data_IF_860288378601
#
_entry.id   IF_860288378601
#
_cell.length_a   1.000
_cell.length_b   1.000
_cell.length_c   1.000
_cell.angle_alpha   90.00
_cell.angle_beta   90.00
_cell.angle_gamma   90.00
#
_symmetry.space_group_name_H-M   'P 1'
#
loop_
_entity.id
_entity.type
_entity.pdbx_description
1 polymer ?
#
# COMPACT_ATOMS: atom_id res chain seq x y z
N UNK A 1 -14.69 3.40 -7.29
CA UNK A 1 -14.59 2.99 -8.31
C UNK A 1 -13.45 2.87 -8.64
N UNK A 2 -12.37 4.04 -9.00
CA UNK A 2 -11.05 3.81 -10.05
C UNK A 2 -10.31 3.48 -9.11
N UNK A 3 -10.03 3.77 -7.41
CA UNK A 3 -9.31 2.76 -6.57
C UNK A 3 -9.19 1.30 -6.25
N UNK A 4 -10.40 0.69 -6.58
CA UNK A 4 -11.17 -0.60 -6.61
C UNK A 4 -11.10 -1.51 -7.65
N UNK A 5 -10.18 -0.75 -8.95
CA UNK A 5 -9.82 -0.85 -10.41
C UNK A 5 -11.42 -1.08 -11.22
N UNK A 6 -11.99 -0.35 -10.95
CA UNK A 6 -13.19 -0.71 -12.32
C UNK A 6 -12.95 1.47 -12.32
N UNK A 7 -12.52 1.32 -13.71
CA UNK A 7 -12.13 2.96 -14.51
C UNK A 7 -13.75 3.32 -14.22
N UNK A 8 -13.86 4.90 -13.54
CA UNK A 8 -14.47 5.76 -13.30
C UNK A 8 -14.21 7.00 -13.46
N UNK A 9 -15.40 7.83 -14.90
CA UNK A 9 -15.36 9.12 -14.60
C UNK A 9 -16.53 10.21 -14.10
N UNK A 10 -16.35 10.87 -13.66
CA UNK A 10 -17.23 12.10 -12.97
C UNK A 10 -17.64 12.84 -14.14
N UNK A 11 -19.48 13.08 -13.86
CA UNK A 11 -19.69 13.48 -15.23
C UNK A 11 -21.04 14.25 -14.51
N UNK A 12 -20.40 15.75 -14.26
CA UNK A 12 -21.87 17.03 -14.49
C UNK A 12 -22.85 16.89 -15.09
N UNK A 13 -24.30 17.00 -14.91
CA UNK A 13 -25.11 16.76 -15.67
C UNK A 13 -24.98 18.02 -16.40
N UNK A 14 -24.96 19.20 -15.86
CA UNK A 14 -24.95 20.19 -16.35
C UNK A 14 -24.07 20.24 -17.40
N UNK A 15 -23.27 20.24 -17.21
CA UNK A 15 -21.76 20.38 -17.92
C UNK A 15 -21.85 19.49 -19.26
N UNK A 16 -22.40 18.24 -18.76
CA UNK A 16 -22.81 16.92 -19.92
C UNK A 16 -23.80 18.09 -20.97
N UNK A 17 -24.75 18.67 -20.76
CA UNK A 17 -25.85 19.09 -21.68
C UNK A 17 -24.55 20.31 -22.74
N UNK A 18 -23.40 20.55 -22.49
CA UNK A 18 -22.85 21.49 -22.92
C UNK A 18 -21.59 21.18 -23.59
N UNK A 19 -21.40 19.75 -24.13
CA UNK A 19 -20.15 19.16 -24.43
C UNK A 19 -19.43 17.72 -24.31
N UNK A 20 -19.34 17.54 -22.47
CA UNK A 20 -18.60 16.52 -21.95
C UNK A 20 -19.15 15.36 -22.22
N UNK A 21 -20.93 14.98 -22.75
CA UNK A 21 -21.58 13.97 -23.15
C UNK A 21 -20.69 13.49 -24.53
N UNK A 22 -19.43 14.18 -24.85
CA UNK A 22 -18.67 13.64 -25.49
C UNK A 22 -17.57 12.65 -25.10
N UNK A 23 -17.57 12.50 -23.62
CA UNK A 23 -16.64 11.74 -22.91
C UNK A 23 -17.29 10.40 -23.08
N UNK A 24 -18.79 10.06 -22.78
CA UNK A 24 -19.29 9.20 -22.80
C UNK A 24 -19.22 7.79 -23.87
N UNK A 25 -18.51 7.09 -24.09
CA UNK A 25 -18.61 5.93 -25.40
C UNK A 25 -19.66 4.93 -25.68
N UNK A 26 -20.13 4.24 -26.43
CA UNK A 26 -20.71 3.03 -26.56
C UNK A 26 -19.94 1.98 -26.18
N UNK A 27 -20.44 1.54 -25.33
CA UNK A 27 -20.50 0.36 -24.43
C UNK A 27 -20.25 0.73 -22.71
N UNK A 28 -19.66 1.76 -22.65
CA UNK A 28 -20.19 2.47 -20.94
C UNK A 28 -21.44 2.23 -20.11
N UNK A 29 -20.86 2.35 -19.29
CA UNK A 29 -22.31 1.99 -18.10
C UNK A 29 -22.49 3.34 -17.29
N UNK A 30 -23.43 3.75 -17.82
CA UNK A 30 -23.75 5.59 -17.20
C UNK A 30 -24.33 5.35 -16.04
N UNK A 31 -24.42 5.75 -14.71
CA UNK A 31 -24.79 5.65 -13.28
C UNK A 31 -25.44 7.13 -13.19
N UNK A 32 -26.62 7.58 -12.93
CA UNK A 32 -27.10 8.42 -12.66
C UNK A 32 -27.38 8.62 -11.27
N UNK A 33 -27.62 9.62 -10.74
CA UNK A 33 -27.95 10.18 -9.19
C UNK A 33 -28.82 10.85 -9.14
N UNK A 34 -30.12 10.69 -8.90
CA UNK A 34 -31.31 11.66 -8.95
C UNK A 34 -32.14 11.38 -7.95
N UNK A 35 -32.36 11.71 -6.35
CA UNK A 35 -33.78 11.01 -5.86
C UNK A 35 -34.37 11.27 -6.30
N UNK A 36 -35.14 12.25 -6.92
CA UNK A 36 -36.74 12.30 -7.50
C UNK A 36 -36.42 11.50 -8.99
N UNK A 37 -35.22 11.67 -9.60
CA UNK A 37 -35.37 11.02 -10.74
C UNK A 37 -35.73 12.09 -11.99
N UNK A 38 -35.93 13.46 -11.48
CA UNK A 38 -37.05 14.15 -12.29
C UNK A 38 -36.50 15.47 -12.67
N UNK A 39 -35.03 15.70 -11.93
CA UNK A 39 -33.89 16.66 -12.18
C UNK A 39 -34.06 17.65 -13.42
N UNK A 40 -34.46 18.42 -14.14
CA UNK A 40 -34.04 18.87 -15.35
C UNK A 40 -32.79 18.17 -15.87
N UNK A 41 -31.88 18.57 -15.84
CA UNK A 41 -30.26 18.44 -16.39
C UNK A 41 -30.51 16.79 -16.92
N UNK A 42 -30.51 15.59 -16.06
CA UNK A 42 -30.64 14.46 -15.66
C UNK A 42 -31.88 14.04 -16.63
N UNK A 43 -32.96 14.66 -16.72
CA UNK A 43 -34.00 13.84 -17.70
C UNK A 43 -33.48 14.71 -18.99
N UNK A 44 -32.63 15.85 -19.63
CA UNK A 44 -32.45 16.14 -21.16
C UNK A 44 -31.44 15.18 -20.99
N UNK A 45 -30.55 14.26 -20.75
CA UNK A 45 -29.81 14.03 -20.99
C UNK A 45 -30.19 12.46 -21.37
N UNK A 46 -31.44 11.53 -20.94
CA UNK A 46 -31.73 10.76 -21.24
C UNK A 46 -31.78 10.21 -22.79
N UNK A 47 -32.53 10.80 -23.51
CA UNK A 47 -32.48 10.79 -24.96
C UNK A 47 -30.73 10.47 -25.33
N UNK A 48 -30.50 11.58 -25.51
CA UNK A 48 -28.74 11.45 -25.76
C UNK A 48 -27.93 9.88 -25.06
N UNK A 49 -28.05 9.33 -23.91
CA UNK A 49 -27.66 8.52 -23.56
C UNK A 49 -28.61 7.36 -24.09
N UNK A 50 -29.20 6.78 -24.31
CA UNK A 50 -30.39 6.36 -24.98
C UNK A 50 -30.34 5.81 -26.67
N UNK A 51 -29.95 6.80 -27.76
CA UNK A 51 -29.39 7.08 -29.02
C UNK A 51 -27.55 6.17 -28.53
N UNK A 52 -27.06 6.84 -27.40
CA UNK A 52 -25.87 5.90 -27.61
C UNK A 52 -25.68 4.16 -27.54
N UNK A 53 -26.67 4.51 -26.51
CA UNK A 53 -26.95 2.61 -26.40
C UNK A 53 -26.76 2.18 -25.29
N UNK A 54 -25.72 3.41 -24.47
CA UNK A 54 -25.31 2.68 -22.67
C UNK A 54 -26.32 2.85 -22.15
N UNK A 55 -25.96 1.59 -21.15
CA UNK A 55 -27.10 0.77 -20.01
C UNK A 55 -26.90 1.93 -19.20
N UNK A 56 -28.26 2.23 -18.59
CA UNK A 56 -28.50 3.06 -17.46
C UNK A 56 -28.53 2.41 -16.11
N UNK A 57 -28.34 3.09 -15.22
CA UNK A 57 -28.20 2.56 -13.95
C UNK A 57 -28.68 3.71 -13.04
N UNK A 58 -29.91 3.54 -12.11
CA UNK A 58 -30.38 4.96 -11.90
C UNK A 58 -30.69 4.72 -10.48
N UNK A 59 -29.90 5.48 -9.94
CA UNK A 59 -30.05 5.80 -8.11
C UNK A 59 -31.18 6.73 -7.89
N UNK A 60 -32.34 6.61 -7.41
CA UNK A 60 -33.32 7.07 -7.58
C UNK A 60 -34.34 6.81 -6.01
N UNK A 61 -35.03 7.48 -5.70
CA UNK A 61 -36.45 6.86 -4.40
C UNK A 61 -37.83 6.55 -5.33
N UNK A 62 -37.44 7.08 -6.98
CA UNK A 62 -38.87 7.08 -7.63
C UNK A 62 -38.65 5.66 -8.86
N UNK A 63 -38.77 5.11 -8.56
CA UNK A 63 -38.51 3.79 -9.93
C UNK A 63 -39.77 4.07 -11.12
N UNK A 64 -40.76 4.74 -10.93
CA UNK A 64 -41.83 5.37 -12.20
C UNK A 64 -41.30 6.97 -12.08
N UNK A 65 -40.28 7.55 -12.39
CA UNK A 65 -39.96 8.83 -12.65
C UNK A 65 -39.27 8.72 -13.85
N UNK A 66 -39.16 9.54 -14.78
CA UNK A 66 -38.37 9.47 -16.10
C UNK A 66 -36.78 8.73 -16.12
N UNK A 67 -36.18 9.20 -15.31
CA UNK A 67 -35.18 8.22 -15.01
C UNK A 67 -35.13 6.94 -14.65
N UNK A 68 -35.87 6.26 -13.40
CA UNK A 68 -36.16 5.38 -13.36
C UNK A 68 -36.76 4.51 -14.41
N UNK A 69 -37.89 4.94 -15.49
CA UNK A 69 -38.24 4.43 -16.82
C UNK A 69 -37.55 3.90 -17.72
N UNK A 70 -36.20 4.92 -17.89
CA UNK A 70 -35.05 4.92 -18.67
C UNK A 70 -34.16 3.75 -18.23
N UNK A 71 -33.99 3.63 -17.14
CA UNK A 71 -33.17 2.66 -16.79
C UNK A 71 -33.20 1.59 -16.93
N UNK A 72 -31.79 0.58 -17.37
CA UNK A 72 -31.48 -0.11 -16.89
C UNK A 72 -31.67 -1.41 -15.91
N UNK A 73 -31.91 -0.72 -15.10
CA UNK A 73 -31.36 -1.17 -13.62
C UNK A 73 -31.89 0.33 -12.42
N UNK A 74 -32.63 -0.10 -11.78
CA UNK A 74 -32.64 0.84 -10.24
C UNK A 74 -32.39 0.22 -9.56
N UNK A 75 -31.29 1.43 -8.64
CA UNK A 75 -31.05 0.58 -7.22
C UNK A 75 -31.92 1.90 -6.38
N UNK A 76 -32.50 1.56 -5.50
CA UNK A 76 -33.84 2.30 -4.73
C UNK A 76 -32.72 2.55 -3.89
N UNK A 77 -32.69 3.99 -3.63
CA UNK A 77 -32.59 4.79 -2.22
C UNK A 77 -33.34 5.59 -1.85
N UNK A 78 -34.59 5.09 -1.42
CA UNK A 78 -35.68 5.60 -1.15
C UNK A 78 -35.40 6.05 0.61
N UNK A 79 -36.23 7.19 1.27
CA UNK A 79 -35.97 7.24 2.44
C UNK A 79 -37.31 7.87 2.81
N UNK A 80 -37.69 7.27 4.25
CA UNK A 80 -39.22 7.87 4.79
C UNK A 80 -38.96 9.37 5.28
N UNK A 81 -37.96 9.95 5.56
CA UNK A 81 -37.55 11.65 5.67
C UNK A 81 -36.00 11.75 5.65
N UNK A 82 -35.86 13.35 5.82
CA UNK A 82 -34.43 13.68 5.80
C UNK A 82 -34.45 14.11 7.37
N UNK A 83 -33.01 13.75 7.59
CA UNK A 83 -32.17 14.08 8.87
C UNK A 83 -32.58 15.79 9.30
N UNK A 84 -32.77 16.62 8.57
CA UNK A 84 -33.17 18.09 8.23
C UNK A 84 -34.68 17.75 9.25
N UNK A 85 -34.64 19.39 10.33
CA UNK A 85 -35.96 19.75 10.92
C UNK A 85 -36.30 19.95 10.33
N UNK A 86 -36.86 19.92 8.99
CA UNK A 86 -38.15 20.92 8.24
C UNK A 86 -38.49 19.85 6.88
N UNK A 87 -37.34 18.48 6.77
CA UNK A 87 -37.20 17.48 5.73
C UNK A 87 -37.66 17.97 4.56
N UNK A 88 -36.71 18.99 4.51
CA UNK A 88 -36.44 19.96 3.31
C UNK A 88 -34.80 19.59 2.29
N UNK A 89 -33.53 19.99 3.47
CA UNK A 89 -32.19 19.80 3.29
C UNK A 89 -31.88 18.07 2.85
N UNK A 90 -31.24 17.79 1.52
CA UNK A 90 -30.89 16.25 1.72
C UNK A 90 -29.68 16.27 2.88
N UNK A 91 -30.13 15.44 3.40
CA UNK A 91 -29.28 14.85 4.51
C UNK A 91 -29.13 13.14 4.49
N UNK A 92 -30.37 12.31 4.92
CA UNK A 92 -30.85 11.13 4.75
C UNK A 92 -30.11 10.64 3.75
N UNK A 93 -30.88 11.04 2.42
CA UNK A 93 -30.94 10.88 0.76
C UNK A 93 -29.58 10.91 0.29
N UNK A 94 -28.70 11.52 0.68
CA UNK A 94 -27.88 11.84 0.30
C UNK A 94 -26.91 10.44 0.81
N UNK A 95 -26.46 10.48 2.06
CA UNK A 95 -25.78 9.78 3.20
C UNK A 95 -26.10 8.11 2.34
N UNK A 96 -27.71 7.98 2.23
CA UNK A 96 -27.63 6.52 1.64
C UNK A 96 -27.45 6.84 0.22
N UNK A 97 -27.27 7.35 -0.89
CA UNK A 97 -27.05 7.63 -2.31
C UNK A 97 -25.27 7.68 -1.84
N UNK A 98 -24.68 7.46 -1.15
CA UNK A 98 -23.08 7.58 -0.79
C UNK A 98 -22.54 6.04 -0.55
N UNK A 99 -23.59 5.57 0.46
CA UNK A 99 -23.61 4.25 0.84
C UNK A 99 -23.91 2.89 0.13
N UNK A 100 -24.93 3.47 -0.92
CA UNK A 100 -25.67 2.80 -1.88
C UNK A 100 -24.18 2.33 -3.06
N UNK A 101 -23.45 3.75 -3.15
CA UNK A 101 -22.19 3.70 -4.37
C UNK A 101 -21.02 2.83 -3.17
N UNK A 102 -20.34 2.91 -2.39
CA UNK A 102 -20.08 2.24 -1.68
C UNK A 102 -19.93 0.31 -2.02
N UNK A 103 -21.52 0.36 -1.42
CA UNK A 103 -21.99 -0.88 -2.20
C UNK A 103 -21.61 -1.47 -3.29
N UNK A 104 -22.21 -0.72 -4.10
CA UNK A 104 -21.85 -0.56 -5.82
C UNK A 104 -20.25 -1.36 -5.93
N UNK A 105 -19.35 -0.12 -5.73
CA UNK A 105 -17.67 -0.58 -5.32
C UNK A 105 -17.38 -1.56 -4.99
N UNK A 106 -17.92 -2.25 -3.83
CA UNK A 106 -17.83 -3.80 -3.08
C UNK A 106 -18.21 -4.72 -3.97
N UNK A 107 -19.52 -4.68 -4.28
CA UNK A 107 -19.52 -6.00 -5.03
C UNK A 107 -18.62 -5.75 -6.37
N UNK A 108 -18.70 -4.49 -7.03
CA UNK A 108 -17.46 -4.96 -8.44
C UNK A 108 -16.54 -5.33 -8.19
N UNK A 109 -15.72 -5.25 -6.78
CA UNK A 109 -14.63 -5.73 -6.40
C UNK A 109 -14.50 -7.15 -6.43
N UNK A 110 -15.82 -7.76 -5.52
CA UNK A 110 -16.12 -8.98 -5.29
C UNK A 110 -16.43 -9.64 -7.09
N UNK A 111 -16.95 -9.02 -7.86
CA UNK A 111 -16.96 -9.64 -9.11
C UNK A 111 -15.93 -9.78 -10.09
N UNK A 112 -14.95 -9.04 -9.73
CA UNK A 112 -13.65 -8.68 -10.15
C UNK A 112 -12.58 -9.52 -9.91
N UNK A 113 -13.29 -9.99 -8.80
CA UNK A 113 -11.91 -10.84 -7.80
C UNK A 113 -10.52 -9.74 -7.18
N UNK A 114 -10.71 -8.37 -7.21
CA UNK A 114 -10.08 -7.58 -7.36
C UNK A 114 -9.25 -7.93 -5.90
N UNK A 115 -7.61 -7.99 -5.71
CA UNK A 115 -7.10 -8.46 -4.79
C UNK A 115 -5.91 -6.90 -4.01
N UNK A 116 -5.55 -7.47 -2.73
CA UNK A 116 -4.48 -6.51 -2.32
C UNK A 116 -3.76 -5.85 -3.19
N UNK A 117 -3.25 -6.65 -4.30
CA UNK A 117 -1.94 -6.78 -4.88
C UNK A 117 -2.16 -5.42 -6.17
N UNK A 118 -3.43 -5.20 -6.83
CA UNK A 118 -4.46 -4.54 -7.39
C UNK A 118 -4.74 -3.18 -6.59
N UNK A 119 -4.69 -3.15 -5.64
CA UNK A 119 -5.15 -1.74 -4.66
C UNK A 119 -3.96 -1.08 -4.73
N UNK A 120 -2.60 -1.88 -4.35
CA UNK A 120 -1.56 -1.38 -4.12
C UNK A 120 -0.69 -0.71 -5.90
N UNK A 121 -1.13 -1.57 -6.66
CA UNK A 121 -1.33 -0.93 -8.17
C UNK A 121 -1.65 0.31 -8.58
N UNK A 122 -3.03 0.63 -8.20
CA UNK A 122 -3.51 1.83 -8.16
C UNK A 122 -3.29 3.07 -7.05
N UNK A 123 -2.29 2.22 -6.02
CA UNK A 123 -2.53 3.64 -4.80
C UNK A 123 -0.32 3.32 -4.59
N UNK A 124 0.78 3.52 -5.69
CA UNK A 124 2.46 3.13 -5.78
C UNK A 124 2.48 3.91 -4.41
N UNK A 125 2.22 5.26 -3.80
CA UNK A 125 3.16 6.27 -3.02
C UNK A 125 1.94 6.28 -2.03
N UNK A 126 0.89 5.60 -1.85
CA UNK A 126 0.72 5.75 -0.93
C UNK A 126 0.97 4.55 0.29
N UNK A 127 0.70 4.43 1.91
CA UNK A 127 1.46 3.77 3.23
C UNK A 127 1.21 2.08 2.84
N UNK A 128 -0.03 2.35 2.45
CA UNK A 128 -0.70 0.71 2.17
C UNK A 128 0.04 0.04 0.71
N UNK A 129 -0.17 0.68 -0.15
CA UNK A 129 0.78 0.80 -1.42
C UNK A 129 2.57 0.34 -1.52
N UNK A 130 3.11 0.77 -0.44
CA UNK A 130 4.22 0.81 -0.10
C UNK A 130 4.59 -0.74 0.49
N UNK A 131 3.39 -0.81 1.84
CA UNK A 131 3.29 -2.14 2.50
C UNK A 131 3.45 -3.09 1.79
N UNK A 132 2.74 -3.37 0.58
CA UNK A 132 2.39 -4.63 -0.36
C UNK A 132 3.42 -4.98 -1.52
N UNK A 133 4.28 -3.61 -1.65
CA UNK A 133 5.16 -3.58 -2.66
C UNK A 133 6.70 -3.63 -2.47
N UNK A 134 6.89 -3.01 -1.50
CA UNK A 134 7.83 -2.85 -1.32
C UNK A 134 9.12 -3.78 -0.58
N UNK A 135 10.17 -4.33 -1.25
CA UNK A 135 10.86 -5.11 -1.00
C UNK A 135 11.92 -5.02 0.07
N UNK A 136 12.88 -5.80 0.60
CA UNK A 136 14.09 -5.10 1.72
C UNK A 136 15.17 -4.88 0.63
N UNK A 137 14.91 -5.49 -1.01
CA UNK A 137 16.11 -4.76 -2.02
C UNK A 137 15.65 -2.86 -2.09
N UNK A 138 13.89 -2.56 -2.42
CA UNK A 138 13.97 -1.41 -2.55
C UNK A 138 14.47 -0.44 -1.25
N UNK A 139 14.75 -0.92 0.04
CA UNK A 139 15.06 -0.22 1.34
C UNK A 139 16.64 -0.06 1.60
N UNK A 140 17.28 -1.48 0.78
CA UNK A 140 18.87 -1.38 1.28
C UNK A 140 19.75 -0.23 0.34
N UNK A 141 20.09 0.38 1.06
CA UNK A 141 21.24 1.14 0.57
C UNK A 141 22.43 0.32 -0.28
N UNK A 142 22.92 -0.19 -1.44
CA UNK A 142 23.94 -0.98 -1.81
C UNK A 142 25.29 -0.38 -1.54
N UNK A 143 25.66 0.91 -1.09
CA UNK A 143 26.41 1.45 -0.84
C UNK A 143 26.68 1.42 0.69
N UNK A 144 25.76 0.88 1.29
CA UNK A 144 25.99 0.50 2.95
C UNK A 144 26.08 -0.73 3.70
N UNK A 145 27.51 -1.88 3.09
CA UNK A 145 27.00 -3.14 3.11
C UNK A 145 28.47 -3.40 4.10
N UNK A 146 28.29 -3.12 5.27
CA UNK A 146 29.28 -3.00 6.51
C UNK A 146 29.27 -5.51 6.65
N UNK A 147 30.89 -5.16 6.43
CA UNK A 147 31.32 -6.64 6.19
C UNK A 147 32.91 -6.64 6.97
N UNK A 148 33.52 -7.22 7.75
CA UNK A 148 34.82 -7.40 7.95
C UNK A 148 35.43 -8.60 7.88
N UNK A 149 36.60 -9.03 7.52
CA UNK A 149 36.68 -10.17 7.95
C UNK A 149 37.25 -10.94 9.09
N UNK A 150 37.19 -12.26 9.25
CA UNK A 150 37.44 -12.76 10.57
C UNK A 150 38.45 -12.41 11.37
N UNK A 151 39.25 -12.18 10.85
CA UNK A 151 40.52 -11.69 11.78
C UNK A 151 40.66 -10.24 11.53
N UNK A 152 39.94 -9.35 11.22
CA UNK A 152 39.65 -8.33 11.68
C UNK A 152 39.67 -7.69 12.77
N UNK A 153 40.67 -6.47 13.31
CA UNK A 153 40.52 -5.89 14.47
C UNK A 153 39.16 -5.21 15.38
N UNK A 154 39.15 -4.72 16.43
CA UNK A 154 38.25 -3.98 17.05
C UNK A 154 37.62 -2.94 16.57
N UNK A 155 39.16 -2.11 16.30
CA UNK A 155 39.04 -1.14 15.48
C UNK A 155 38.51 -1.32 14.26
N UNK A 156 38.80 -1.99 13.20
CA UNK A 156 38.08 -1.91 11.61
C UNK A 156 36.57 -2.60 11.84
N UNK A 157 35.93 -2.93 13.34
CA UNK A 157 34.49 -3.42 13.42
C UNK A 157 33.51 -2.08 13.60
N UNK A 158 34.55 -1.69 15.13
CA UNK A 158 34.08 -0.25 14.92
C UNK A 158 33.69 1.17 14.20
N UNK A 159 35.17 1.15 12.95
CA UNK A 159 34.75 1.63 12.04
C UNK A 159 33.50 1.38 11.07
N UNK A 160 33.77 0.11 10.91
CA UNK A 160 32.91 -0.45 9.76
C UNK A 160 31.19 -0.31 10.38
N UNK A 161 30.82 -0.54 11.54
CA UNK A 161 29.62 0.23 12.01
C UNK A 161 29.30 0.84 12.04
N UNK A 162 30.31 2.31 12.29
CA UNK A 162 30.45 3.54 12.48
C UNK A 162 29.81 4.11 10.97
N UNK A 163 30.14 3.70 10.10
CA UNK A 163 30.20 4.34 8.19
C UNK A 163 28.91 3.80 8.13
N UNK A 164 28.54 2.52 8.27
CA UNK A 164 27.39 1.68 7.85
C UNK A 164 26.02 2.40 8.57
N UNK A 165 26.14 2.50 10.07
CA UNK A 165 25.20 3.58 10.73
C UNK A 165 24.01 2.34 11.05
N UNK A 166 24.39 1.25 11.01
CA UNK A 166 23.20 0.68 11.50
C UNK A 166 23.20 -0.50 12.59
N UNK A 167 24.41 -0.19 13.30
CA UNK A 167 24.98 -0.83 14.91
C UNK A 167 24.98 -2.04 14.68
N UNK A 168 26.01 -2.28 13.49
CA UNK A 168 26.40 -4.00 13.42
C UNK A 168 26.80 -3.86 12.19
N UNK A 169 27.74 -4.97 12.43
CA UNK A 169 28.81 -5.33 10.68
C UNK A 169 28.68 -7.02 10.34
N UNK A 170 29.04 -7.42 9.61
CA UNK A 170 28.86 -8.95 9.15
C UNK A 170 30.24 -9.45 9.39
N UNK A 171 30.52 -10.54 9.90
CA UNK A 171 31.63 -10.92 9.76
C UNK A 171 31.62 -11.96 9.12
N UNK A 172 32.64 -12.09 7.90
CA UNK A 172 33.28 -13.24 6.91
C UNK A 172 33.40 -14.38 7.63
N UNK A 173 32.88 -15.88 7.18
CA UNK A 173 33.62 -17.29 7.64
C UNK A 173 34.76 -16.90 7.54
N UNK A 174 35.70 -17.64 8.51
CA UNK A 174 37.40 -17.85 8.41
C UNK A 174 37.12 -18.79 7.36
N UNK A 175 37.05 -19.66 7.10
CA UNK A 175 37.53 -20.90 5.99
C UNK A 175 36.80 -20.63 4.40
N UNK A 176 35.90 -19.35 4.89
CA UNK A 176 35.20 -18.96 2.85
C UNK A 176 34.61 -17.53 3.10
N UNK A 177 36.38 -16.74 2.31
CA UNK A 177 35.43 -15.53 2.57
C UNK A 177 34.56 -15.38 1.31
N UNK A 178 33.47 -14.31 2.00
CA UNK A 178 32.52 -14.09 1.35
C UNK A 178 30.94 -15.33 1.82
N UNK A 179 31.28 -15.83 2.47
CA UNK A 179 30.01 -16.35 3.14
C UNK A 179 29.87 -16.03 4.65
N UNK A 180 28.83 -15.59 5.37
CA UNK A 180 28.46 -15.36 6.79
C UNK A 180 28.87 -15.72 7.48
N UNK A 181 30.09 -15.65 8.85
CA UNK A 181 30.68 -16.27 9.80
C UNK A 181 29.89 -16.07 10.92
N UNK A 182 29.40 -14.87 11.15
CA UNK A 182 28.52 -14.24 12.27
C UNK A 182 28.17 -12.68 11.94
N UNK A 183 27.70 -12.01 13.15
CA UNK A 183 27.42 -10.50 13.23
C UNK A 183 28.32 -10.06 14.57
N UNK A 184 28.69 -8.93 14.24
CA UNK A 184 29.08 -7.92 15.71
C UNK A 184 27.88 -7.40 15.82
N UNK A 185 27.16 -6.58 17.01
CA UNK A 185 26.13 -5.68 16.75
C UNK A 185 27.05 -4.96 18.30
N UNK A 186 26.36 -3.57 18.35
CA UNK A 186 26.64 -2.49 19.66
C UNK A 186 26.32 -3.80 20.85
N UNK A 187 25.38 -4.39 21.00
CA UNK A 187 24.98 -5.18 22.29
C UNK A 187 26.40 -6.37 22.48
N UNK A 188 26.76 -6.63 21.15
CA UNK A 188 27.94 -7.67 21.63
C UNK A 188 29.26 -6.93 22.04
N UNK A 189 29.36 -5.89 21.26
CA UNK A 189 30.43 -4.69 21.88
C UNK A 189 30.79 -4.40 22.97
N UNK A 190 29.73 -4.06 23.80
CA UNK A 190 28.95 -3.75 24.98
C UNK A 190 29.46 -4.85 25.66
N UNK A 191 28.86 -6.21 26.08
CA UNK A 191 29.48 -7.36 26.53
C UNK A 191 30.80 -7.47 26.41
N UNK A 192 31.70 -7.28 25.54
CA UNK A 192 32.93 -8.02 24.73
C UNK A 192 33.63 -6.84 26.23
N UNK A 193 33.01 -5.73 26.22
CA UNK A 193 34.20 -4.21 26.51
C UNK A 193 33.93 -4.67 28.43
N UNK A 194 32.77 -5.30 28.96
CA UNK A 194 32.59 -5.37 29.75
C UNK A 194 33.16 -6.97 30.48
N UNK A 195 33.96 -7.92 29.41
CA UNK A 195 34.20 -8.59 30.05
C UNK A 195 36.00 -8.31 30.32
N UNK A 196 36.21 -7.14 29.76
CA UNK A 196 37.42 -6.81 29.72
C UNK A 196 38.14 -7.24 28.25
N UNK A 197 37.56 -7.33 26.94
CA UNK A 197 38.25 -7.18 26.10
C UNK A 197 38.95 -6.37 25.05
N UNK A 198 40.29 -6.61 24.86
CA UNK A 198 41.35 -5.89 24.48
C UNK A 198 41.16 -5.55 23.28
N UNK A 199 42.26 -4.44 22.77
CA UNK A 199 42.58 -4.17 21.30
C UNK A 199 42.79 -4.93 20.18
N UNK A 200 43.23 -6.60 20.51
CA UNK A 200 43.61 -7.41 20.20
C UNK A 200 42.23 -8.53 19.80
N UNK A 201 41.33 -8.22 20.38
CA UNK A 201 40.08 -8.90 19.97
C UNK A 201 39.52 -8.80 18.65
N UNK A 202 39.58 -10.21 17.68
CA UNK A 202 39.45 -10.28 16.63
C UNK A 202 37.68 -10.19 16.40
N UNK A 203 37.35 -9.45 14.96
CA UNK A 203 36.09 -9.63 14.66
C UNK A 203 35.44 -11.13 14.73
N UNK A 204 36.06 -12.28 14.29
CA UNK A 204 35.35 -13.53 14.80
C UNK A 204 35.41 -13.99 16.21
N UNK A 205 36.26 -13.84 17.04
CA UNK A 205 35.97 -13.87 18.67
C UNK A 205 34.70 -12.81 19.19
N UNK A 206 33.88 -12.11 18.65
CA UNK A 206 33.46 -11.02 18.92
C UNK A 206 31.88 -11.49 18.43
N UNK A 207 31.66 -12.03 17.43
CA UNK A 207 30.72 -12.58 16.31
C UNK A 207 29.54 -13.72 16.52
N UNK A 208 28.48 -13.04 17.00
CA UNK A 208 27.59 -13.79 17.19
C UNK A 208 27.31 -14.78 16.36
N UNK A 209 26.73 -16.20 16.19
CA UNK A 209 26.93 -17.13 15.05
C UNK A 209 25.01 -17.16 14.52
N UNK A 210 24.92 -17.55 13.28
CA UNK A 210 23.68 -17.55 12.85
C UNK A 210 22.92 -16.37 12.99
N UNK A 211 22.95 -15.05 11.87
CA UNK A 211 22.47 -14.30 12.44
C UNK A 211 20.91 -14.02 11.13
N UNK A 212 20.16 -13.48 12.24
CA UNK A 212 18.69 -12.78 11.23
C UNK A 212 18.63 -12.45 9.88
N UNK A 213 18.03 -13.68 9.01
CA UNK A 213 18.68 -13.51 7.25
C UNK A 213 17.39 -13.28 7.08
N UNK A 214 17.24 -12.23 5.84
CA UNK A 214 15.59 -12.54 5.37
C UNK A 214 16.45 -12.15 3.58
N UNK A 215 15.52 -12.70 2.39
CA UNK A 215 15.72 -12.73 1.28
C UNK A 215 15.56 -11.31 0.55
N UNK A 216 16.05 -10.31 -0.41
CA UNK A 216 16.42 -9.11 -0.48
C UNK A 216 14.91 -8.93 -1.33
N UNK A 217 14.24 -10.15 -1.76
CA UNK A 217 12.68 -10.20 -2.59
C UNK A 217 11.86 -9.78 -1.83
N UNK A 218 12.24 -10.30 0.02
CA UNK A 218 10.43 -10.52 1.17
C UNK A 218 10.09 -8.68 0.93
N UNK A 219 8.82 -8.75 1.75
CA UNK A 219 8.42 -7.24 1.74
C UNK A 219 8.90 -6.99 2.98
N UNK A 220 9.14 -5.63 2.89
CA UNK A 220 10.12 -4.84 3.84
C UNK A 220 8.88 -4.23 5.12
N UNK A 221 7.51 -4.49 4.82
CA UNK A 221 6.56 -4.69 5.62
C UNK A 221 6.47 -5.91 6.79
N UNK A 222 7.22 -7.45 5.94
CA UNK A 222 7.33 -8.44 7.08
C UNK A 222 8.48 -8.36 7.43
N UNK A 223 9.71 -7.80 7.25
CA UNK A 223 10.83 -7.53 7.97
C UNK A 223 10.69 -6.78 9.33
N UNK A 224 9.81 -5.79 9.41
CA UNK A 224 9.09 -5.08 10.57
C UNK A 224 8.89 -5.84 11.45
N UNK A 225 7.56 -6.52 10.97
CA UNK A 225 6.86 -7.85 12.18
C UNK A 225 7.89 -8.73 12.46
N UNK A 226 8.68 -9.28 11.60
CA UNK A 226 10.33 -9.86 11.98
C UNK A 226 11.06 -9.52 12.97
N UNK A 227 11.38 -7.99 13.01
CA UNK A 227 12.19 -7.41 13.60
C UNK A 227 11.39 -7.37 15.44
N UNK A 228 10.46 -6.65 15.39
CA UNK A 228 9.62 -6.86 16.46
C UNK A 228 9.53 -8.37 16.75
N UNK A 229 9.05 -9.22 16.65
CA UNK A 229 9.56 -10.47 17.12
C UNK A 229 10.44 -10.99 17.65
N UNK A 230 11.79 -10.74 17.43
CA UNK A 230 13.08 -11.09 17.44
C UNK A 230 13.54 -10.00 18.53
N UNK A 231 12.81 -8.94 18.70
CA UNK A 231 13.32 -7.66 19.37
C UNK A 231 15.07 -7.28 18.74
N UNK A 232 14.41 -7.28 17.58
CA UNK A 232 16.06 -6.95 16.80
C UNK A 232 15.62 -5.98 15.56
N UNK A 233 16.61 -4.73 15.62
CA UNK A 233 16.44 -3.21 14.78
C UNK A 233 16.93 -3.69 13.37
N UNK A 234 17.90 -4.63 13.34
CA UNK A 234 18.09 -4.76 11.83
C UNK A 234 18.62 -6.31 11.74
N UNK A 235 18.49 -6.40 10.12
CA UNK A 235 18.25 -7.49 9.29
C UNK A 235 19.54 -7.53 8.38
N UNK A 236 20.16 -8.97 8.38
CA UNK A 236 20.98 -9.13 6.97
C UNK A 236 20.39 -9.49 5.91
N UNK A 237 20.20 -9.16 4.93
CA UNK A 237 19.78 -9.23 3.33
C UNK A 237 20.41 -9.86 2.91
N UNK A 238 19.72 -10.97 2.57
CA UNK A 238 20.32 -11.98 1.19
C UNK A 238 19.82 -11.87 -0.24
N UNK A 239 20.89 -12.09 -1.22
CA UNK A 239 20.41 -12.49 -2.47
C UNK A 239 21.03 -13.81 -2.65
N UNK A 240 20.10 -14.82 -2.59
CA UNK A 240 19.72 -16.33 -2.50
C UNK A 240 21.10 -16.93 -1.59
N UNK A 241 22.31 -17.24 -1.45
CA UNK A 241 23.55 -17.73 -0.71
C UNK A 241 24.14 -16.55 -0.33
N UNK A 242 24.28 -14.81 -1.39
CA UNK A 242 25.13 -14.21 -0.83
C UNK A 242 24.29 -12.84 0.06
N UNK A 243 25.34 -12.59 0.95
CA UNK A 243 25.71 -10.88 1.52
C UNK A 243 24.78 -9.99 0.48
N UNK A 244 23.89 -9.53 0.41
CA UNK A 244 22.91 -8.08 0.14
C UNK A 244 23.59 -6.96 0.53
N UNK A 245 23.55 -6.67 1.77
CA UNK A 245 23.65 -5.75 2.91
C UNK A 245 22.65 -5.55 3.84
N UNK A 246 21.78 -4.98 4.65
CA UNK A 246 21.19 -4.60 6.08
C UNK A 246 20.00 -3.80 5.35
N UNK A 247 19.15 -3.85 6.21
CA UNK A 247 18.27 -2.62 6.53
C UNK A 247 17.68 -2.57 7.92
N UNK A 248 17.60 -1.62 8.27
CA UNK A 248 17.34 -1.41 9.42
C UNK A 248 15.97 -0.75 9.81
N UNK A 249 15.21 -0.89 10.99
CA UNK A 249 14.22 -1.00 11.45
C UNK A 249 13.81 0.62 10.96
N UNK A 250 14.65 1.60 11.71
CA UNK A 250 14.26 3.23 11.16
C UNK A 250 14.08 3.39 9.42
N UNK A 251 15.04 2.43 8.53
CA UNK A 251 14.54 3.48 7.35
C UNK A 251 13.29 2.47 7.21
N UNK A 252 12.74 1.42 7.82
CA UNK A 252 11.43 1.07 7.04
C UNK A 252 10.02 1.89 8.15
N UNK A 253 10.51 2.53 9.00
CA UNK A 253 9.69 3.38 9.83
C UNK A 253 9.45 4.91 8.89
N UNK A 254 11.01 5.39 8.45
CA UNK A 254 11.12 6.32 7.91
C UNK A 254 10.03 6.45 6.45
N UNK A 255 9.81 5.40 6.26
CA UNK A 255 8.89 5.34 4.83
C UNK A 255 7.56 4.85 5.02
N UNK A 256 6.90 4.72 6.33
CA UNK A 256 5.65 4.50 6.87
C UNK A 256 5.33 3.11 6.62
N UNK A 257 6.19 1.89 6.43
CA UNK A 257 6.07 0.50 6.71
C UNK A 257 5.77 -0.16 8.35
N UNK A 258 5.82 0.96 9.39
CA UNK A 258 5.52 0.23 10.48
C UNK A 258 4.29 0.26 11.34
#
# INVERSE_FOLDING_TARGET
LNSTGSAAMFLHAGEALHGDLGAVQQGDVVVCLSKSGRSDEVTQLLPSLAQRGCPLVALTADPDSPLGQAATVVLDVSVPEEACPLDLAPTTSTTLQLAMGDALAVALMAANAFQAKDFAANHPAGSLGKKLTWTLASLMDPARRPAVPWDASLADVLEAMSEARYGATVVWAQDNPGQIGGIVTDGDLRRALAQGALADTTAGALASPNPHTMQASELAAQAVGWMKTHSISQVVVMEGERYAGMVHLHDCLREGLG
#
